data_IF_866414265731
#
_entry.id   IF_866414265731
#
_cell.length_a   1.000
_cell.length_b   1.000
_cell.length_c   1.000
_cell.angle_alpha   90.00
_cell.angle_beta   90.00
_cell.angle_gamma   90.00
#
_symmetry.space_group_name_H-M   'P 1'
#
loop_
_entity.id
_entity.type
_entity.pdbx_description
1 polymer ?
#
# COMPACT_ATOMS: atom_id res chain seq x y z
N UNK A 1 -35.57 -37.87 -24.03
CA UNK A 1 -35.83 -36.52 -23.99
C UNK A 1 -36.80 -35.98 -22.52
N UNK A 2 -36.32 -35.21 -22.15
CA UNK A 2 -37.34 -35.41 -20.81
C UNK A 2 -37.03 -35.72 -19.17
N UNK A 3 -35.34 -35.49 -18.96
CA UNK A 3 -35.37 -34.97 -17.48
C UNK A 3 -34.45 -33.88 -17.02
N UNK A 4 -33.78 -32.74 -17.82
CA UNK A 4 -33.38 -31.98 -17.49
C UNK A 4 -34.10 -30.71 -16.42
N UNK A 5 -35.45 -30.66 -16.81
CA UNK A 5 -35.74 -29.33 -16.32
C UNK A 5 -36.10 -29.39 -14.79
N UNK A 6 -35.79 -29.84 -14.07
CA UNK A 6 -36.51 -30.08 -12.96
C UNK A 6 -35.42 -29.29 -11.49
N UNK A 7 -33.89 -29.51 -11.78
CA UNK A 7 -33.23 -28.77 -11.14
C UNK A 7 -33.00 -27.19 -11.20
N UNK A 8 -33.45 -26.71 -12.29
CA UNK A 8 -33.20 -25.27 -12.36
C UNK A 8 -34.66 -24.44 -11.95
N UNK A 9 -35.53 -25.29 -11.89
CA UNK A 9 -36.41 -24.37 -10.90
C UNK A 9 -36.71 -24.39 -9.32
N UNK A 10 -35.43 -25.36 -8.62
CA UNK A 10 -35.55 -25.43 -7.09
C UNK A 10 -34.20 -24.15 -7.06
N UNK A 11 -33.35 -23.83 -7.78
CA UNK A 11 -32.61 -23.04 -7.18
C UNK A 11 -32.91 -21.18 -7.27
N UNK A 12 -34.52 -21.15 -7.48
CA UNK A 12 -35.24 -20.06 -8.04
C UNK A 12 -36.24 -20.02 -6.77
N UNK A 13 -36.17 -19.71 -5.65
CA UNK A 13 -36.68 -19.91 -4.71
C UNK A 13 -36.23 -18.83 -3.33
N UNK A 14 -36.81 -18.66 -2.87
CA UNK A 14 -38.03 -17.75 -2.52
C UNK A 14 -38.00 -16.11 -2.34
N UNK A 15 -36.37 -15.10 -2.68
CA UNK A 15 -36.94 -14.18 -2.85
C UNK A 15 -37.53 -13.69 -3.87
N UNK A 16 -37.45 -13.82 -5.04
CA UNK A 16 -38.42 -13.33 -6.11
C UNK A 16 -39.66 -13.18 -6.00
N UNK A 17 -40.45 -13.96 -5.00
CA UNK A 17 -41.89 -14.19 -4.58
C UNK A 17 -42.10 -13.30 -3.37
N UNK A 18 -40.65 -12.83 -2.77
CA UNK A 18 -41.26 -11.65 -2.49
C UNK A 18 -40.82 -10.41 -3.07
N UNK A 19 -40.10 -10.41 -3.74
CA UNK A 19 -40.08 -9.09 -4.92
C UNK A 19 -41.57 -8.77 -5.38
N UNK A 20 -41.61 -9.61 -5.31
CA UNK A 20 -43.30 -9.63 -6.41
C UNK A 20 -44.34 -8.81 -5.07
N UNK A 21 -44.32 -9.17 -4.04
CA UNK A 21 -45.07 -7.97 -3.01
C UNK A 21 -44.84 -6.58 -2.82
N UNK A 22 -43.32 -6.04 -3.15
CA UNK A 22 -42.98 -5.26 -2.80
C UNK A 22 -43.01 -3.68 -4.00
N UNK A 23 -43.60 -2.87 -3.32
CA UNK A 23 -44.32 -1.74 -4.31
C UNK A 23 -42.99 -1.31 -5.22
N UNK A 24 -43.66 -1.05 -6.78
CA UNK A 24 -42.87 -0.47 -7.54
C UNK A 24 -41.53 0.96 -6.79
N UNK A 25 -41.89 1.75 -6.35
CA UNK A 25 -41.42 3.16 -5.40
C UNK A 25 -40.80 2.40 -4.60
N UNK A 26 -40.51 1.38 -3.77
CA UNK A 26 -39.96 0.89 -2.81
C UNK A 26 -38.64 0.04 -3.51
N UNK A 27 -38.56 -0.92 -5.17
CA UNK A 27 -37.70 -0.94 -5.68
C UNK A 27 -36.90 -0.26 -5.95
N UNK A 28 -37.50 0.67 -6.48
CA UNK A 28 -36.70 2.09 -7.61
C UNK A 28 -35.53 2.14 -6.06
N UNK A 29 -36.19 2.68 -4.69
CA UNK A 29 -35.78 3.22 -3.59
C UNK A 29 -34.35 1.90 -3.13
N UNK A 30 -34.46 1.00 -3.24
CA UNK A 30 -33.55 -0.01 -2.85
C UNK A 30 -32.38 -0.35 -4.05
N UNK A 31 -32.46 0.03 -6.02
CA UNK A 31 -32.13 -0.06 -6.56
C UNK A 31 -30.98 0.87 -6.45
N UNK A 32 -31.21 1.89 -6.28
CA UNK A 32 -30.35 3.62 -6.21
C UNK A 32 -29.66 3.29 -4.59
N UNK A 33 -30.11 3.08 -3.58
CA UNK A 33 -29.68 2.65 -2.21
C UNK A 33 -28.31 1.84 -2.36
N UNK A 34 -28.49 0.52 -2.95
CA UNK A 34 -27.73 -0.60 -2.53
C UNK A 34 -26.55 -0.36 -3.21
N UNK A 35 -26.30 0.72 -4.69
CA UNK A 35 -24.59 0.77 -5.25
C UNK A 35 -24.32 1.78 -4.77
N UNK A 36 -24.95 3.16 -3.58
CA UNK A 36 -24.33 4.08 -3.18
C UNK A 36 -24.01 3.60 -1.80
N UNK A 37 -24.18 2.74 -1.00
CA UNK A 37 -24.28 2.33 0.11
C UNK A 37 -22.50 1.51 -0.03
N UNK A 38 -22.35 0.63 -1.27
CA UNK A 38 -21.64 -0.10 -1.30
C UNK A 38 -20.30 0.89 -2.29
N UNK A 39 -20.75 2.19 -2.70
CA UNK A 39 -19.84 2.97 -3.26
C UNK A 39 -19.09 4.08 -1.95
N UNK A 40 -19.85 4.01 -0.99
CA UNK A 40 -19.70 4.63 0.57
C UNK A 40 -19.02 3.39 1.19
N UNK A 41 -19.21 2.28 1.34
CA UNK A 41 -18.06 1.45 1.63
C UNK A 41 -16.66 1.50 1.31
N UNK A 42 -16.50 1.59 0.20
CA UNK A 42 -15.23 1.54 -0.47
C UNK A 42 -14.78 2.50 -0.58
N UNK A 43 -15.54 3.79 -0.47
CA UNK A 43 -14.64 5.07 -0.41
C UNK A 43 -14.35 4.92 1.08
N UNK A 44 -15.04 4.32 2.27
CA UNK A 44 -14.51 4.67 3.42
C UNK A 44 -13.30 3.71 3.74
N UNK A 45 -13.07 2.53 3.52
CA UNK A 45 -11.94 1.41 3.15
C UNK A 45 -10.87 2.23 2.37
N UNK A 46 -11.22 3.07 1.20
CA UNK A 46 -10.12 3.92 0.42
C UNK A 46 -9.96 4.45 1.26
N UNK A 47 -10.28 5.65 1.83
CA UNK A 47 -9.07 6.46 2.88
C UNK A 47 -9.17 6.00 4.42
N UNK A 48 -9.18 4.85 4.49
CA UNK A 48 -8.63 4.34 5.71
C UNK A 48 -7.32 3.87 4.85
N UNK A 49 -7.29 3.02 4.01
CA UNK A 49 -6.12 2.60 3.25
C UNK A 49 -5.27 3.83 3.09
N UNK A 50 -5.41 4.92 1.95
CA UNK A 50 -4.72 6.19 1.91
C UNK A 50 -3.98 6.75 3.33
N UNK A 51 -4.34 6.54 4.59
CA UNK A 51 -3.93 7.48 5.91
C UNK A 51 -2.88 6.25 6.15
N UNK A 52 -2.84 5.22 6.46
CA UNK A 52 -1.79 4.12 6.50
C UNK A 52 -0.58 4.56 5.46
N UNK A 53 -1.09 4.77 4.49
CA UNK A 53 -0.06 4.60 2.98
C UNK A 53 0.83 5.81 3.15
N UNK A 54 -0.01 6.90 3.72
CA UNK A 54 1.13 7.97 4.25
C UNK A 54 2.29 8.07 5.21
N UNK A 55 1.70 7.40 6.38
CA UNK A 55 2.84 6.74 7.55
C UNK A 55 3.82 6.09 6.74
N UNK A 56 3.45 5.10 6.09
CA UNK A 56 4.65 3.86 5.41
C UNK A 56 5.35 4.76 4.59
N UNK A 57 4.85 5.45 3.85
CA UNK A 57 5.61 6.38 2.54
C UNK A 57 7.00 7.19 3.14
N UNK A 58 6.50 8.24 4.73
CA UNK A 58 7.04 8.73 5.23
C UNK A 58 8.49 7.86 6.16
N UNK A 59 7.84 6.94 6.37
CA UNK A 59 8.83 5.50 7.09
C UNK A 59 10.02 5.12 5.88
N UNK A 60 9.35 4.60 4.66
CA UNK A 60 10.47 3.95 3.39
C UNK A 60 11.42 5.28 3.49
N UNK A 61 10.72 6.34 3.19
CA UNK A 61 11.78 7.07 2.74
C UNK A 61 12.92 7.96 3.57
N UNK A 62 12.78 7.74 5.29
CA UNK A 62 13.59 7.67 5.55
C UNK A 62 14.33 6.99 6.52
N UNK A 63 14.10 5.43 5.86
CA UNK A 63 15.04 4.13 6.03
C UNK A 63 15.92 4.20 4.83
N UNK A 64 15.30 4.55 3.40
CA UNK A 64 16.55 5.15 2.54
C UNK A 64 17.40 6.19 2.80
N UNK A 65 17.43 7.26 3.83
CA UNK A 65 18.15 8.24 4.17
C UNK A 65 19.30 7.84 4.93
N UNK A 66 18.35 7.28 5.98
CA UNK A 66 19.81 6.44 7.15
C UNK A 66 20.66 5.38 6.39
N UNK A 67 20.19 4.27 5.43
CA UNK A 67 20.44 3.84 4.40
C UNK A 67 21.87 4.58 3.83
N UNK A 68 21.30 6.20 2.78
CA UNK A 68 22.59 6.66 1.77
C UNK A 68 23.85 7.39 3.28
N UNK A 69 23.14 8.31 4.41
CA UNK A 69 23.61 8.76 5.19
C UNK A 69 24.83 7.62 6.53
N UNK A 70 24.89 6.37 5.97
CA UNK A 70 25.16 4.96 6.47
C UNK A 70 26.69 5.15 5.46
N UNK A 71 26.48 4.82 4.19
CA UNK A 71 26.63 4.45 2.79
C UNK A 71 27.82 6.49 2.60
N UNK A 72 27.63 7.09 3.31
CA UNK A 72 28.07 8.79 3.46
C UNK A 72 29.32 8.64 4.29
N UNK A 73 29.13 7.75 5.53
CA UNK A 73 29.99 7.83 6.27
C UNK A 73 31.39 6.65 5.84
N UNK A 74 30.45 5.42 5.34
CA UNK A 74 31.54 4.20 4.72
C UNK A 74 32.15 5.28 4.12
N UNK A 75 32.05 6.03 2.73
CA UNK A 75 32.46 6.19 1.74
C UNK A 75 33.67 7.67 2.11
N UNK A 76 33.53 7.91 3.48
CA UNK A 76 34.29 9.35 3.71
C UNK A 76 35.44 8.80 4.80
N UNK A 77 35.47 7.52 5.30
CA UNK A 77 36.25 6.70 5.87
C UNK A 77 37.02 6.02 5.02
N UNK A 78 36.55 5.11 4.18
CA UNK A 78 37.53 4.71 2.75
C UNK A 78 38.21 5.70 2.18
N UNK A 79 38.13 6.88 1.78
CA UNK A 79 38.88 8.49 1.11
C UNK A 79 39.67 8.70 2.03
N UNK A 80 39.38 8.74 3.15
CA UNK A 80 40.28 9.42 4.53
C UNK A 80 41.41 8.33 4.28
N UNK A 81 41.02 7.22 4.31
CA UNK A 81 42.05 5.84 4.58
C UNK A 81 43.08 5.80 2.99
N UNK A 82 42.37 6.10 1.91
CA UNK A 82 43.17 5.71 0.47
C UNK A 82 43.98 7.11 0.37
N UNK A 83 42.95 7.86 1.05
CA UNK A 83 44.50 9.56 0.91
C UNK A 83 45.74 9.31 1.87
N UNK A 84 45.11 9.00 2.87
CA UNK A 84 46.67 8.64 3.58
C UNK A 84 47.75 7.42 3.56
N UNK A 85 46.94 6.55 2.58
CA UNK A 85 48.06 5.91 2.13
C UNK A 85 48.65 6.51 0.68
N UNK A 86 48.25 7.06 0.32
CA UNK A 86 48.85 7.71 -0.80
C UNK A 86 49.82 8.95 -0.41
N UNK A 87 49.64 9.63 0.79
CA UNK A 87 50.48 10.61 1.69
C UNK A 87 51.15 9.64 1.68
N UNK A 88 51.21 8.72 2.33
CA UNK A 88 52.15 7.86 2.88
C UNK A 88 53.54 7.16 2.02
N UNK A 89 52.70 6.65 0.82
CA UNK A 89 53.68 6.40 -0.37
C UNK A 89 54.26 7.04 -1.03
N UNK A 90 53.82 8.77 -1.17
CA UNK A 90 54.07 9.90 -2.08
C UNK A 90 54.59 10.61 -1.88
N UNK A 91 54.29 10.67 0.00
CA UNK A 91 54.94 12.02 0.59
C UNK A 91 54.23 13.56 0.03
N UNK A 92 53.24 13.82 -0.94
CA UNK A 92 52.67 14.49 -1.30
C UNK A 92 51.63 14.73 -0.79
N UNK A 93 51.73 16.47 -0.30
CA UNK A 93 50.23 16.29 1.06
C UNK A 93 49.20 16.58 0.13
N UNK A 94 48.72 16.87 -1.06
CA UNK A 94 47.46 17.08 -2.10
C UNK A 94 46.70 15.42 -1.48
N UNK A 95 47.67 14.26 -1.48
CA UNK A 95 46.47 13.11 -1.26
C UNK A 95 45.72 13.36 0.35
N UNK A 96 46.45 14.06 1.17
CA UNK A 96 46.17 14.01 2.34
C UNK A 96 44.28 15.05 2.28
N UNK A 97 44.27 15.52 1.13
CA UNK A 97 42.72 16.17 1.02
C UNK A 97 41.30 15.81 1.39
N UNK A 98 41.47 14.04 1.42
CA UNK A 98 40.11 13.47 1.66
C UNK A 98 40.33 13.22 2.86
N UNK A 99 41.06 12.74 3.96
CA UNK A 99 41.48 13.17 5.25
C UNK A 99 40.95 14.31 5.83
N UNK A 100 41.05 15.51 5.29
CA UNK A 100 40.95 16.74 5.59
C UNK A 100 39.35 17.00 5.44
N UNK A 101 38.88 16.28 4.46
CA UNK A 101 37.13 16.30 4.25
C UNK A 101 36.55 15.40 5.27
N UNK A 102 37.29 14.32 5.42
CA UNK A 102 36.63 13.37 6.45
C UNK A 102 36.37 13.89 7.79
N UNK A 103 37.42 14.67 7.96
CA UNK A 103 37.65 15.36 9.76
C UNK A 103 36.89 16.55 9.75
N UNK A 104 36.19 17.31 8.23
CA UNK A 104 34.77 18.32 8.49
C UNK A 104 33.83 17.69 8.56
N UNK A 105 33.89 16.16 7.89
CA UNK A 105 31.75 15.88 7.50
C UNK A 105 31.70 14.83 8.19
N UNK A 106 32.82 14.19 8.76
CA UNK A 106 32.09 12.88 9.93
C UNK A 106 31.45 13.23 10.95
N UNK A 107 31.36 14.73 11.98
CA UNK A 107 30.38 15.06 12.69
C UNK A 107 29.09 15.25 12.00
N UNK A 108 29.18 15.92 11.23
CA UNK A 108 27.68 16.30 10.25
C UNK A 108 26.81 14.95 9.82
N UNK A 109 27.77 14.05 9.54
CA UNK A 109 26.95 13.28 8.92
C UNK A 109 26.28 12.43 10.24
N UNK A 110 27.16 12.00 11.51
CA UNK A 110 26.54 11.81 12.39
C UNK A 110 25.91 12.13 13.10
N UNK A 111 25.45 13.38 13.02
CA UNK A 111 24.05 14.55 13.55
C UNK A 111 23.41 13.96 12.70
N UNK A 112 23.45 14.13 11.44
CA UNK A 112 21.95 13.32 10.60
C UNK A 112 21.43 11.80 10.81
N UNK A 113 23.02 10.91 11.05
CA UNK A 113 22.37 9.73 11.02
C UNK A 113 21.59 9.49 12.47
N UNK A 114 22.20 10.60 13.87
CA UNK A 114 21.53 10.56 15.12
C UNK A 114 20.33 11.24 14.84
N UNK A 115 19.44 12.48 14.27
CA UNK A 115 18.55 12.71 14.06
C UNK A 115 17.44 11.81 13.24
N UNK A 116 17.99 11.12 12.43
CA UNK A 116 17.04 9.73 11.98
C UNK A 116 16.76 8.95 12.71
N UNK A 117 17.89 8.77 13.21
CA UNK A 117 17.67 7.88 14.46
C UNK A 117 16.05 7.66 15.35
N UNK A 118 16.40 9.63 15.70
CA UNK A 118 15.36 10.22 16.54
C UNK A 118 13.62 10.01 16.14
N UNK A 119 13.55 10.39 15.14
CA UNK A 119 12.39 10.33 14.36
C UNK A 119 11.59 8.89 14.07
N UNK A 120 12.20 8.00 14.36
CA UNK A 120 11.85 6.83 14.63
C UNK A 120 10.53 6.47 15.49
N UNK A 121 8.97 5.89 15.06
CA UNK A 121 8.26 5.84 16.29
C UNK A 121 8.75 4.37 16.65
N UNK A 122 9.01 4.65 17.86
CA UNK A 122 9.12 3.28 19.49
C UNK A 122 9.83 3.51 20.19
N UNK A 123 9.82 2.78 21.01
CA UNK A 123 11.06 2.58 22.51
C UNK A 123 11.88 1.97 22.32
N UNK A 124 11.49 0.78 22.08
CA UNK A 124 12.56 -0.23 22.02
C UNK A 124 13.41 -0.69 20.98
N UNK A 125 12.99 0.24 19.52
CA UNK A 125 14.02 0.13 18.78
C UNK A 125 15.20 1.28 18.42
N UNK A 126 14.64 2.37 19.21
CA UNK A 126 15.53 3.54 19.47
C UNK A 126 16.88 3.12 20.48
N UNK A 127 17.11 2.39 21.61
CA UNK A 127 18.06 2.74 22.18
C UNK A 127 19.07 1.83 21.58
N UNK A 128 18.98 0.23 20.94
CA UNK A 128 19.65 -0.28 20.01
C UNK A 128 20.56 0.49 19.43
N UNK A 129 19.17 1.45 18.29
CA UNK A 129 20.06 2.32 17.40
C UNK A 129 20.90 3.28 17.60
N UNK A 130 20.65 3.72 18.82
CA UNK A 130 21.67 4.94 19.32
C UNK A 130 23.00 3.78 19.67
N UNK A 131 22.67 2.95 20.63
CA UNK A 131 23.82 1.81 20.81
C UNK A 131 24.84 1.53 19.86
N UNK A 132 24.09 1.39 18.61
CA UNK A 132 25.39 0.70 17.30
C UNK A 132 25.60 2.20 16.51
N UNK A 133 24.78 3.41 16.85
CA UNK A 133 25.39 4.59 16.24
C UNK A 133 26.43 4.87 16.97
N UNK A 134 26.51 4.99 18.10
CA UNK A 134 27.69 5.33 19.11
C UNK A 134 29.12 4.21 18.97
N UNK A 135 28.63 3.00 18.92
CA UNK A 135 30.07 1.80 18.43
C UNK A 135 30.05 2.45 17.03
N UNK A 136 29.84 2.52 16.00
CA UNK A 136 30.24 3.23 14.79
C UNK A 136 31.22 4.53 15.01
N UNK A 137 30.77 5.39 15.74
CA UNK A 137 30.90 6.60 15.89
C UNK A 137 32.46 6.86 16.88
N UNK A 138 32.49 5.49 17.70
CA UNK A 138 33.82 5.24 18.13
C UNK A 138 34.18 5.16 17.70
N UNK A 139 34.06 3.62 16.79
CA UNK A 139 35.13 2.83 15.76
C UNK A 139 35.81 3.75 14.94
N UNK A 140 34.85 5.03 14.06
CA UNK A 140 35.48 5.84 13.02
C UNK A 140 36.60 6.56 13.55
N UNK A 141 35.88 7.20 15.22
CA UNK A 141 36.75 8.07 15.86
C UNK A 141 38.55 8.06 16.27
N UNK A 142 38.56 6.21 16.52
CA UNK A 142 39.49 5.32 16.63
C UNK A 142 40.61 5.86 15.53
N UNK A 143 39.52 5.48 14.09
CA UNK A 143 40.71 5.21 13.19
C UNK A 143 40.87 6.82 12.37
N UNK A 144 40.54 7.56 13.29
CA UNK A 144 40.27 8.85 12.30
C UNK A 144 41.62 9.46 13.27
N UNK A 145 41.96 9.16 14.20
CA UNK A 145 43.07 9.44 15.51
C UNK A 145 44.49 8.97 15.07
N UNK A 146 44.26 7.20 14.46
CA UNK A 146 45.04 6.46 14.26
C UNK A 146 45.80 7.51 12.07
N UNK A 147 44.96 7.32 11.92
CA UNK A 147 45.18 8.46 10.55
C UNK A 147 45.94 9.80 10.80
N UNK A 148 45.63 10.50 11.81
CA UNK A 148 45.96 11.41 12.55
C UNK A 148 47.27 11.57 13.11
N UNK A 149 47.57 10.17 13.78
CA UNK A 149 48.88 9.95 14.32
C UNK A 149 49.67 9.63 13.30
N UNK A 150 49.65 8.62 12.25
CA UNK A 150 50.53 8.72 10.55
C UNK A 150 51.11 10.27 9.79
N UNK A 151 49.83 10.86 10.20
CA UNK A 151 50.12 12.50 9.54
C UNK A 151 51.08 13.09 10.26
N UNK A 152 51.14 13.04 11.41
CA UNK A 152 51.63 13.80 12.46
C UNK A 152 53.32 12.95 12.55
N UNK A 153 53.34 11.66 12.49
CA UNK A 153 54.47 11.29 12.52
C UNK A 153 55.49 11.70 11.25
N UNK A 154 55.01 11.32 10.49
CA UNK A 154 55.63 11.61 8.71
C UNK A 154 56.35 13.27 9.30
N UNK A 155 54.77 13.90 8.92
CA UNK A 155 55.38 15.64 8.94
C UNK A 155 56.18 15.88 10.19
N UNK A 156 56.39 14.94 11.47
CA UNK A 156 57.21 15.41 12.45
C UNK A 156 59.34 14.89 11.78
N UNK A 157 59.17 14.26 10.40
CA UNK A 157 60.48 13.77 10.36
C UNK A 157 60.64 12.56 10.38
N UNK A 158 59.72 11.44 11.08
CA UNK A 158 59.36 10.20 11.10
C UNK A 158 59.39 9.71 9.27
N UNK A 159 60.15 8.65 8.93
CA UNK A 159 59.75 7.46 7.93
C UNK A 159 58.42 6.77 7.50
N UNK A 160 58.31 7.01 6.74
CA UNK A 160 56.62 5.96 6.12
C UNK A 160 57.37 4.82 6.25
N UNK A 161 58.37 4.52 5.97
CA UNK A 161 58.71 2.96 6.11
C UNK A 161 59.41 2.54 7.14
N UNK A 162 58.86 3.18 8.51
CA UNK A 162 59.19 3.13 9.82
C UNK A 162 58.15 1.33 10.18
N UNK A 163 58.56 0.56 10.83
CA UNK A 163 58.20 -0.16 11.81
C UNK A 163 56.82 0.05 12.37
N UNK A 164 57.11 1.28 13.08
CA UNK A 164 55.45 1.72 13.86
C UNK A 164 54.45 2.18 12.85
N UNK A 165 54.66 2.56 11.89
CA UNK A 165 53.59 3.13 10.79
C UNK A 165 53.10 1.81 10.12
N UNK A 166 54.07 1.01 9.87
CA UNK A 166 53.73 -0.13 9.52
C UNK A 166 52.26 -0.98 10.16
N UNK A 167 52.45 -0.97 11.93
CA UNK A 167 51.85 -1.64 12.96
C UNK A 167 50.40 -0.50 12.80
N UNK A 168 50.54 0.49 12.47
CA UNK A 168 49.78 1.83 12.86
C UNK A 168 48.64 1.32 11.04
N UNK A 169 48.87 0.78 9.87
CA UNK A 169 48.67 0.36 9.02
C UNK A 169 47.53 -1.01 9.16
N UNK A 170 48.11 -2.22 9.82
CA UNK A 170 47.85 -3.11 10.04
C UNK A 170 46.91 -2.90 11.03
N UNK A 171 46.79 -2.05 11.74
CA UNK A 171 45.71 -1.63 13.43
C UNK A 171 44.44 -0.90 12.40
N UNK A 172 44.76 -0.15 11.82
CA UNK A 172 43.63 1.38 10.81
C UNK A 172 42.92 -0.16 9.91
N UNK A 173 43.73 -0.82 9.12
CA UNK A 173 42.99 -2.44 8.57
C UNK A 173 41.55 -3.28 9.27
N UNK A 174 42.15 -2.99 10.54
CA UNK A 174 41.36 -4.07 11.26
C UNK A 174 39.94 -3.07 11.71
N UNK A 175 40.25 -1.77 11.98
CA UNK A 175 39.25 -0.90 12.07
C UNK A 175 38.50 -0.87 10.97
N UNK A 176 38.91 -0.54 9.73
CA UNK A 176 37.76 -0.27 8.86
C UNK A 176 37.32 -1.87 8.58
N UNK A 177 38.26 -2.80 8.73
CA UNK A 177 36.58 -3.66 8.09
C UNK A 177 36.47 -4.13 9.32
N UNK A 178 36.23 -3.70 10.60
CA UNK A 178 35.22 -3.65 11.72
C UNK A 178 34.01 -2.25 11.16
N UNK A 179 34.18 -1.31 10.56
CA UNK A 179 33.45 0.04 10.27
C UNK A 179 32.50 -0.58 8.78
N UNK A 180 33.20 -1.14 7.88
CA UNK A 180 32.55 -2.07 6.82
C UNK A 180 31.56 -2.77 7.44
N UNK A 181 31.67 -3.86 8.52
CA UNK A 181 31.01 -4.78 8.89
C UNK A 181 29.78 -4.36 9.48
N UNK A 182 29.99 -3.16 10.10
CA UNK A 182 28.91 -2.30 11.31
C UNK A 182 27.85 -1.50 10.06
N UNK A 183 28.97 -1.02 9.42
CA UNK A 183 27.47 -0.41 8.56
C UNK A 183 27.02 -1.37 7.23
N UNK A 184 27.38 -2.34 6.90
CA UNK A 184 26.98 -3.69 6.07
C UNK A 184 25.71 -4.47 7.33
N UNK A 185 26.06 -4.88 8.28
CA UNK A 185 25.07 -5.32 8.85
C UNK A 185 23.85 -4.15 9.39
N UNK A 186 23.82 -3.46 9.59
CA UNK A 186 23.33 -1.88 10.00
C UNK A 186 22.38 -1.66 8.92
N UNK A 187 23.11 -1.56 7.33
CA UNK A 187 22.10 -1.55 6.01
C UNK A 187 21.37 -2.74 6.06
N UNK A 188 21.94 -3.82 6.30
CA UNK A 188 21.26 -5.13 6.22
C UNK A 188 19.88 -5.12 7.00
N UNK A 189 19.58 -4.78 8.22
CA UNK A 189 18.86 -4.38 9.17
C UNK A 189 17.65 -3.81 8.62
N UNK A 190 18.09 -2.48 7.78
CA UNK A 190 16.88 -1.45 7.17
C UNK A 190 16.66 -1.78 6.44
N UNK A 191 17.30 -2.89 5.53
CA UNK A 191 16.66 -3.36 3.82
C UNK A 191 15.67 -4.31 4.42
N UNK A 192 15.84 -4.97 5.87
CA UNK A 192 15.01 -5.68 5.88
C UNK A 192 14.03 -5.26 6.16
N UNK A 193 13.81 -4.29 7.26
CA UNK A 193 12.52 -3.78 7.32
C UNK A 193 11.92 -3.11 6.36
N UNK A 194 12.54 -2.08 5.62
CA UNK A 194 12.17 -2.05 4.50
C UNK A 194 11.41 -2.85 3.30
N UNK A 195 12.06 -4.42 3.29
CA UNK A 195 11.47 -5.61 2.59
C UNK A 195 9.94 -5.51 2.92
N UNK A 196 9.86 -5.59 4.39
CA UNK A 196 8.80 -6.08 5.35
C UNK A 196 7.61 -4.71 5.00
N UNK A 197 8.28 -3.09 5.36
CA UNK A 197 6.59 -2.64 4.81
C UNK A 197 6.35 -2.35 3.52
N UNK A 198 6.91 -2.68 2.29
CA UNK A 198 6.73 -2.64 1.21
C UNK A 198 5.68 -3.91 0.67
N UNK A 199 6.36 -5.07 1.43
CA UNK A 199 4.96 -5.83 1.56
C UNK A 199 3.37 -5.72 2.12
N UNK A 200 3.75 -5.10 2.89
CA UNK A 200 2.37 -4.47 3.58
C UNK A 200 1.60 -3.04 2.86
N UNK A 201 2.60 -2.87 1.96
CA UNK A 201 1.73 -1.37 1.30
C UNK A 201 0.95 -2.34 0.06
N UNK A 202 1.75 -3.24 -0.14
CA UNK A 202 1.39 -4.10 -1.82
C UNK A 202 -0.11 -5.17 -0.93
N UNK A 203 -0.27 -5.16 0.50
CA UNK A 203 -1.32 -5.69 0.64
C UNK A 203 -2.42 -4.91 0.83
N UNK A 204 -2.21 -4.02 1.18
CA UNK A 204 -3.13 -2.46 1.47
C UNK A 204 -3.41 -2.18 0.25
N UNK A 205 -2.67 -1.90 -1.08
CA UNK A 205 -2.97 -1.59 -2.74
C UNK A 205 -4.11 -3.00 -3.05
N UNK A 206 -3.63 -4.05 -2.65
CA UNK A 206 -4.78 -5.24 -3.70
C UNK A 206 -6.02 -5.44 -2.81
N UNK A 207 -5.89 -5.23 -1.44
CA UNK A 207 -7.24 -5.01 -1.12
C UNK A 207 -7.96 -3.79 -1.19
N UNK A 208 -7.79 -2.62 -1.48
CA UNK A 208 -8.23 -1.58 -1.99
C UNK A 208 -8.56 -1.42 -3.54
N UNK A 209 -7.93 -2.33 -4.76
CA UNK A 209 -8.22 -2.55 -5.57
C UNK A 209 -9.36 -3.61 -5.50
N UNK A 210 -9.71 -4.68 -4.53
CA UNK A 210 -10.52 -5.87 -4.98
C UNK A 210 -11.84 -4.95 -4.53
N UNK A 211 -11.88 -3.85 -3.20
CA UNK A 211 -12.99 -3.39 -2.53
C UNK A 211 -13.81 -2.74 -3.54
N UNK A 212 -13.13 -1.94 -4.35
CA UNK A 212 -13.30 -0.78 -5.63
C UNK A 212 -14.02 -2.12 -6.83
N UNK A 213 -13.35 -3.29 -7.26
CA UNK A 213 -13.72 -4.00 -8.06
C UNK A 213 -15.36 -4.73 -7.67
N UNK A 214 -15.15 -4.95 -6.34
CA UNK A 214 -16.24 -5.80 -5.70
C UNK A 214 -18.03 -4.58 -6.06
N UNK A 215 -17.41 -3.40 -5.68
CA UNK A 215 -18.55 -2.53 -5.26
C UNK A 215 -18.94 -1.99 -6.87
N UNK A 216 -18.05 -2.10 -7.80
CA UNK A 216 -18.54 -1.62 -9.47
C UNK A 216 -18.99 -2.90 -9.67
N UNK A 217 -19.14 -3.89 -9.53
CA UNK A 217 -20.01 -5.16 -9.60
C UNK A 217 -20.97 -5.82 -9.17
N UNK A 218 -20.91 -5.35 -7.33
CA UNK A 218 -22.32 -4.84 -6.99
C UNK A 218 -23.34 -3.90 -8.05
N UNK A 219 -22.73 -3.08 -7.97
CA UNK A 219 -23.55 -1.63 -8.41
C UNK A 219 -24.07 -2.21 -10.33
N UNK A 220 -23.05 -2.63 -11.11
CA UNK A 220 -23.48 -3.36 -12.33
C UNK A 220 -24.50 -4.45 -11.95
N UNK A 221 -24.64 -5.11 -11.02
CA UNK A 221 -24.95 -6.90 -10.80
C UNK A 221 -26.54 -5.97 -10.06
N UNK A 222 -26.83 -5.09 -9.48
CA UNK A 222 -27.85 -4.86 -8.88
C UNK A 222 -28.44 -3.60 -10.28
N UNK A 223 -28.48 -3.19 -11.28
CA UNK A 223 -28.46 -2.39 -12.18
C UNK A 223 -29.21 -3.26 -13.41
N UNK A 224 -28.47 -4.12 -13.50
CA UNK A 224 -29.06 -5.62 -13.66
C UNK A 224 -30.25 -6.37 -13.67
N UNK A 225 -30.15 -6.85 -12.42
CA UNK A 225 -31.27 -7.20 -11.63
C UNK A 225 -32.01 -6.49 -11.54
N UNK A 226 -32.42 -4.76 -11.68
CA UNK A 226 -33.49 -4.12 -11.92
C UNK A 226 -33.80 -3.97 -12.96
N UNK A 227 -32.97 -3.69 -14.07
CA UNK A 227 -33.19 -4.09 -15.17
C UNK A 227 -34.24 -5.25 -16.08
N UNK A 228 -33.48 -6.49 -15.33
CA UNK A 228 -34.43 -8.05 -15.43
C UNK A 228 -35.58 -8.13 -14.82
N UNK A 229 -35.45 -7.61 -13.59
CA UNK A 229 -37.00 -8.11 -13.14
C UNK A 229 -38.13 -7.03 -13.69
N UNK A 230 -37.68 -5.82 -13.72
CA UNK A 230 -38.92 -4.25 -14.60
C UNK A 230 -39.01 -5.12 -15.92
N UNK A 231 -37.92 -5.11 -16.59
CA UNK A 231 -38.52 -6.19 -18.15
C UNK A 231 -39.63 -7.10 -17.95
N UNK A 232 -39.30 -7.97 -17.00
CA UNK A 232 -40.11 -9.57 -17.04
C UNK A 232 -41.39 -8.93 -15.97
N UNK A 233 -41.36 -8.15 -15.13
CA UNK A 233 -42.93 -7.62 -14.44
C UNK A 233 -43.44 -6.85 -15.26
N UNK A 234 -43.10 -6.22 -15.99
CA UNK A 234 -43.95 -5.29 -17.39
C UNK A 234 -44.46 -6.29 -18.22
N UNK A 235 -43.23 -6.98 -19.21
CA UNK A 235 -43.64 -7.35 -19.78
C UNK A 235 -45.24 -8.36 -19.88
N UNK A 236 -45.07 -9.53 -19.01
CA UNK A 236 -46.12 -10.25 -18.07
C UNK A 236 -47.48 -9.62 -18.45
N UNK A 237 -47.22 -8.44 -17.54
CA UNK A 237 -48.26 -7.60 -17.06
C UNK A 237 -48.73 -7.13 -18.32
N UNK A 238 -48.68 -6.21 -18.85
CA UNK A 238 -48.25 -5.97 -20.57
C UNK A 238 -49.33 -6.85 -21.26
N UNK A 239 -48.55 -7.94 -21.33
CA UNK A 239 -48.97 -9.29 -22.35
C UNK A 239 -50.38 -9.88 -22.06
N UNK A 240 -50.80 -10.03 -20.73
CA UNK A 240 -51.82 -10.54 -20.11
C UNK A 240 -53.04 -9.04 -20.23
N UNK A 241 -52.85 -8.37 -19.86
CA UNK A 241 -53.51 -7.17 -20.40
C UNK A 241 -54.27 -7.02 -21.73
N UNK A 242 -53.22 -7.24 -22.78
CA UNK A 242 -53.57 -7.25 -24.53
C UNK A 242 -54.26 -8.24 -24.66
N UNK A 243 -53.77 -9.53 -24.13
CA UNK A 243 -54.43 -10.56 -24.05
C UNK A 243 -56.39 -10.68 -23.81
N UNK A 244 -56.43 -10.00 -22.79
CA UNK A 244 -57.68 -9.78 -22.33
C UNK A 244 -58.73 -9.27 -23.11
N UNK A 245 -57.98 -7.66 -23.45
CA UNK A 245 -58.69 -7.05 -24.12
C UNK A 245 -58.87 -7.65 -25.69
N UNK A 246 -57.66 -8.16 -26.36
CA UNK A 246 -57.99 -8.85 -28.03
C UNK A 246 -59.45 -9.98 -27.82
N UNK A 247 -59.10 -10.99 -26.05
CA UNK A 247 -60.59 -11.61 -25.84
C UNK A 247 -61.70 -11.74 -25.66
N UNK A 248 -61.96 -9.93 -25.28
CA UNK A 248 -63.29 -9.26 -24.83
C UNK A 248 -63.84 -8.94 -26.79
N UNK A 249 -62.75 -7.93 -27.35
CA UNK A 249 -62.78 -7.81 -29.03
C UNK A 249 -63.58 -9.06 -29.65
N UNK A 250 -63.04 -10.13 -29.25
CA UNK A 250 -63.00 -11.57 -30.11
C UNK A 250 -64.42 -12.09 -30.01
N UNK A 251 -65.12 -12.01 -28.76
CA UNK A 251 -65.95 -12.40 -28.12
C UNK A 251 -66.00 -13.71 -26.95
N UNK A 252 -64.62 -13.57 -27.06
CA UNK A 252 -64.49 -15.26 -25.87
C UNK A 252 -64.25 -15.06 -24.66
N UNK A 253 -64.58 -15.63 -23.50
CA UNK A 253 -64.64 -15.10 -22.21
C UNK A 253 -63.04 -15.51 -22.02
N UNK A 254 -62.43 -14.11 -21.59
CA UNK A 254 -61.38 -13.92 -21.26
C UNK A 254 -61.84 -14.02 -19.65
N UNK A 255 -60.73 -14.84 -19.36
CA UNK A 255 -60.70 -15.09 -17.66
C UNK A 255 -60.18 -14.42 -16.92
N UNK A 256 -60.39 -12.81 -16.14
CA UNK A 256 -59.77 -11.88 -15.60
C UNK A 256 -58.93 -11.94 -14.57
N UNK A 257 -57.34 -11.68 -14.79
CA UNK A 257 -56.36 -11.93 -13.56
C UNK A 257 -56.85 -10.83 -12.30
N UNK A 258 -56.91 -11.30 -11.24
CA UNK A 258 -57.02 -10.28 -10.05
C UNK A 258 -55.88 -9.79 -9.50
N UNK A 259 -55.98 -8.26 -9.54
CA UNK A 259 -54.96 -7.14 -9.59
C UNK A 259 -54.36 -7.11 -8.20
N UNK A 260 -52.77 -7.88 -8.77
CA UNK A 260 -51.74 -8.58 -7.09
C UNK A 260 -51.19 -7.35 -6.78
N UNK A 261 -50.96 -6.00 -6.71
CA UNK A 261 -50.91 -5.59 -6.51
C UNK A 261 -51.32 -3.59 -5.99
N UNK A 262 -50.83 -2.91 -4.88
CA UNK A 262 -51.71 -1.89 -4.71
C UNK A 262 -50.79 -0.55 -5.29
N UNK A 263 -49.91 -0.98 -6.57
CA UNK A 263 -49.34 0.18 -7.01
C UNK A 263 -49.98 1.18 -8.57
N UNK A 264 -49.23 1.74 -9.37
CA UNK A 264 -49.82 2.26 -10.45
C UNK A 264 -50.48 1.61 -11.29
N UNK A 265 -49.97 0.32 -11.36
CA UNK A 265 -50.12 -0.54 -12.51
C UNK A 265 -50.87 -1.67 -11.93
N UNK A 266 -51.42 -1.77 -10.97
CA UNK A 266 -52.67 -2.48 -9.88
C UNK A 266 -53.62 -1.08 -10.36
N UNK A 267 -53.44 -0.34 -10.19
CA UNK A 267 -54.69 0.71 -10.15
C UNK A 267 -55.43 0.99 -11.27
N UNK A 268 -54.43 0.60 -12.76
CA UNK A 268 -54.84 0.86 -14.24
C UNK A 268 -55.25 -0.49 -14.60
N UNK A 269 -54.93 -1.47 -13.94
CA UNK A 269 -55.43 -3.38 -14.05
C UNK A 269 -56.84 -2.81 -13.52
N UNK A 270 -57.26 -2.50 -12.60
CA UNK A 270 -58.55 -2.53 -11.83
C UNK A 270 -59.35 -1.60 -12.41
N UNK A 271 -58.83 -0.30 -13.41
CA UNK A 271 -59.75 0.35 -14.10
C UNK A 271 -60.24 -0.22 -15.36
N UNK A 272 -59.47 -0.96 -15.85
CA UNK A 272 -59.56 -1.89 -17.06
C UNK A 272 -60.67 -2.93 -16.99
N UNK A 273 -60.62 -3.40 -15.86
CA UNK A 273 -61.46 -4.63 -15.13
C UNK A 273 -62.65 -3.75 -14.72
N UNK A 274 -62.92 -2.47 -14.38
CA UNK A 274 -64.41 -2.04 -14.34
C UNK A 274 -64.98 -1.52 -15.73
N UNK A 275 -63.67 -1.40 -16.77
CA UNK A 275 -64.59 -1.12 -18.24
C UNK A 275 -64.87 -2.25 -18.96
N UNK A 276 -64.18 -3.30 -18.36
CA UNK A 276 -64.27 -5.09 -19.17
C UNK A 276 -65.59 -5.52 -18.49
N UNK A 277 -66.12 -4.98 -17.14
CA UNK A 277 -67.57 -5.83 -16.70
C UNK A 277 -68.51 -4.94 -17.40
N UNK A 278 -68.28 -3.31 -17.84
CA UNK A 278 -69.51 -2.72 -18.47
C UNK A 278 -69.55 -3.97 -20.14
#
# INVERSE_FOLDING_TARGET
>A
MARGAGLLSALVGPPMRAWERVPIRVQGRITVALPLVAVVISAVLALNGNLTRVAIETDIQRKFEMTAALGNVSSLMVNAETGMRGFLLTGQGEFLQPFAQATQQLPSAFAELTALAGDEPGQEPRTEMFGRLRDLETLTGQQMADLSFQQQFVTGGGSPADPEIRRHLEYGKGLMDRIRAEVADFQGQERALLDDRIAEINAIRVRDYVSVALALVAALATRFLAWFLFRRGILRRVERLTTCLRGKREGTPAELPEPTKRDQMGQLEREVHQVLRR
#
